data_IF_726056560394
#
_entry.id   IF_726056560394
#
_cell.length_a   1.000
_cell.length_b   1.000
_cell.length_c   1.000
_cell.angle_alpha   90.00
_cell.angle_beta   90.00
_cell.angle_gamma   90.00
#
_symmetry.space_group_name_H-M   'P 1'
#
loop_
_entity.id
_entity.type
_entity.pdbx_description
1 polymer ?
#
# COMPACT_ATOMS: atom_id res chain seq x y z
N UNK A 1 -10.42 14.08 0.07
CA UNK A 1 -9.47 12.62 -0.51
C UNK A 1 -10.56 11.68 0.26
N UNK A 2 -11.27 11.44 1.33
CA UNK A 2 -12.06 10.77 1.69
C UNK A 2 -13.47 10.44 0.97
N UNK A 3 -14.14 11.77 0.59
CA UNK A 3 -15.02 12.15 0.09
C UNK A 3 -14.79 11.42 -1.68
N UNK A 4 -13.87 12.13 -2.21
CA UNK A 4 -13.56 11.65 -3.53
C UNK A 4 -12.76 9.99 -3.53
N UNK A 5 -12.42 9.36 -3.00
CA UNK A 5 -12.18 7.70 -2.49
C UNK A 5 -13.78 7.51 -2.33
N UNK A 6 -15.00 8.06 -1.84
CA UNK A 6 -15.84 7.41 -1.39
C UNK A 6 -16.95 7.66 -2.69
N UNK A 7 -16.81 8.55 -3.62
CA UNK A 7 -17.47 9.03 -4.82
C UNK A 7 -17.52 7.99 -5.92
N UNK A 8 -18.50 7.77 -6.48
CA UNK A 8 -18.37 6.91 -7.38
C UNK A 8 -17.32 7.04 -8.79
N UNK A 9 -17.27 8.03 -8.86
CA UNK A 9 -15.85 8.13 -10.22
C UNK A 9 -14.80 9.11 -9.36
N UNK A 10 -13.73 8.60 -8.35
CA UNK A 10 -12.76 9.19 -7.80
C UNK A 10 -11.92 10.52 -9.02
N UNK A 11 -11.84 11.59 -8.70
CA UNK A 11 -10.66 12.55 -9.68
C UNK A 11 -9.49 12.31 -9.42
N UNK A 12 -8.84 11.52 -7.92
CA UNK A 12 -7.45 11.48 -7.69
C UNK A 12 -6.95 9.85 -8.13
N UNK A 13 -5.92 10.62 -8.60
CA UNK A 13 -5.36 9.54 -9.99
C UNK A 13 -4.09 8.95 -8.99
N UNK A 14 -3.30 9.75 -7.86
CA UNK A 14 -2.27 9.15 -7.15
C UNK A 14 -2.49 9.71 -5.26
N UNK A 15 -2.14 8.49 -4.67
CA UNK A 15 -2.75 8.74 -2.82
C UNK A 15 -1.51 8.35 -2.35
N UNK A 16 -0.59 9.01 -1.55
CA UNK A 16 0.61 8.70 -0.77
C UNK A 16 0.30 8.83 0.60
N UNK A 17 0.90 7.71 1.05
CA UNK A 17 -0.03 6.95 2.41
C UNK A 17 1.36 5.88 2.88
N UNK A 18 1.08 6.34 4.23
CA UNK A 18 2.27 5.71 4.75
C UNK A 18 2.14 4.02 5.81
N UNK A 19 2.77 3.11 5.82
CA UNK A 19 2.73 1.85 6.40
C UNK A 19 1.72 1.56 7.45
N UNK A 20 1.74 2.72 8.45
CA UNK A 20 1.01 2.33 9.73
C UNK A 20 -0.78 2.81 9.62
N UNK A 21 -0.90 3.66 8.72
CA UNK A 21 -2.28 4.19 8.30
C UNK A 21 -2.88 2.94 7.01
N UNK A 22 -2.23 2.26 6.27
CA UNK A 22 -2.80 1.05 5.69
C UNK A 22 -2.85 -0.37 6.47
N UNK A 23 -2.43 -0.14 7.61
CA UNK A 23 -2.91 -0.90 8.64
C UNK A 23 -3.63 -0.68 9.29
N UNK A 24 -4.63 0.65 9.73
CA UNK A 24 -5.63 0.54 10.08
C UNK A 24 -6.95 0.23 9.57
N UNK A 25 -7.80 -0.83 10.39
CA UNK A 25 -8.93 -1.55 9.42
C UNK A 25 -10.01 -0.28 9.07
N UNK A 26 -10.19 0.93 9.34
CA UNK A 26 -10.64 2.33 8.17
C UNK A 26 -9.89 2.46 7.45
N UNK A 27 -8.89 2.44 7.04
CA UNK A 27 -8.59 2.44 5.67
C UNK A 27 -8.13 1.58 4.60
N UNK A 28 -8.12 0.51 5.42
CA UNK A 28 -8.41 -1.03 4.75
C UNK A 28 -9.58 -1.21 4.04
N UNK A 29 -10.64 -0.71 4.71
CA UNK A 29 -12.09 -0.78 4.56
C UNK A 29 -12.09 0.46 3.34
N UNK A 30 -11.67 1.20 3.10
CA UNK A 30 -12.11 2.07 1.82
C UNK A 30 -11.04 1.46 0.79
N UNK A 31 -9.34 0.99 0.93
CA UNK A 31 -8.88 0.05 -0.31
C UNK A 31 -9.70 -0.89 -0.73
N UNK A 32 -10.07 -1.57 0.15
CA UNK A 32 -11.05 -3.00 -0.55
C UNK A 32 -12.48 -2.49 -0.76
N UNK A 33 -13.02 -1.32 -0.53
CA UNK A 33 -14.45 -0.68 -1.49
C UNK A 33 -13.59 -0.04 -3.18
N UNK A 34 -12.27 0.34 -3.56
CA UNK A 34 -11.88 0.74 -4.43
C UNK A 34 -11.65 -0.48 -5.22
N UNK A 35 -11.42 -1.45 -4.54
CA UNK A 35 -11.18 -2.62 -5.47
C UNK A 35 -12.46 -3.56 -5.23
N UNK A 36 -13.17 -3.41 -5.32
CA UNK A 36 -14.51 -4.12 -5.83
C UNK A 36 -15.25 -3.34 -6.64
N UNK A 37 -14.90 -1.97 -6.85
CA UNK A 37 -15.15 -1.32 -7.64
C UNK A 37 -14.21 -1.48 -8.99
N UNK A 38 -13.32 -2.14 -8.94
CA UNK A 38 -11.69 -2.32 -10.45
C UNK A 38 -11.46 -0.83 -10.34
N UNK A 39 -11.30 -0.14 -9.15
CA UNK A 39 -11.14 1.56 -9.20
C UNK A 39 -9.16 1.61 -8.27
N UNK A 40 -8.76 0.67 -8.25
CA UNK A 40 -7.41 0.23 -7.88
C UNK A 40 -6.03 -0.35 -8.83
N UNK A 41 -5.75 -0.01 -9.35
CA UNK A 41 -4.87 -0.27 -10.34
C UNK A 41 -3.38 -0.90 -10.09
N UNK A 42 -3.06 -0.10 -8.93
CA UNK A 42 -1.59 -0.33 -8.84
C UNK A 42 -1.39 0.42 -7.40
N UNK A 43 -0.47 -0.57 -6.60
CA UNK A 43 -0.25 -0.54 -5.34
C UNK A 43 1.50 -0.38 -5.62
N UNK A 44 2.09 1.03 -5.56
CA UNK A 44 3.77 1.15 -5.65
C UNK A 44 4.22 1.28 -3.97
N UNK A 45 4.85 0.71 -3.37
CA UNK A 45 6.06 0.25 -2.41
C UNK A 45 7.05 0.96 -2.49
N UNK A 46 7.40 2.02 -1.31
CA UNK A 46 8.27 2.77 -1.96
C UNK A 46 9.24 2.58 -0.83
N UNK A 47 10.42 2.97 -0.67
CA UNK A 47 11.69 2.37 0.35
C UNK A 47 11.51 0.81 1.01
N UNK A 48 11.36 0.29 -0.08
CA UNK A 48 11.11 -1.51 0.20
C UNK A 48 11.69 -2.36 0.73
N UNK A 49 13.23 -1.73 1.26
CA UNK A 49 14.27 -2.44 2.27
C UNK A 49 14.03 -1.88 3.43
N UNK A 50 13.15 -1.27 3.52
CA UNK A 50 12.13 -0.88 5.09
C UNK A 50 12.08 -1.58 5.29
N UNK A 51 11.62 -3.04 5.21
CA UNK A 51 10.98 -4.46 5.95
C UNK A 51 12.12 -5.52 6.31
N UNK A 52 13.35 -5.15 5.76
CA UNK A 52 14.57 -5.52 6.28
C UNK A 52 14.99 -5.35 7.56
N UNK A 53 15.28 -6.47 8.30
CA UNK A 53 15.87 -6.24 9.94
C UNK A 53 16.98 -5.97 9.99
N UNK A 54 18.12 -5.73 8.82
CA UNK A 54 19.67 -5.78 9.00
C UNK A 54 19.61 -4.78 8.02
N UNK A 55 19.28 -3.33 8.13
CA UNK A 55 19.22 -1.79 7.90
C UNK A 55 18.97 -1.29 8.96
N UNK A 56 19.92 0.43 9.01
CA UNK A 56 19.16 1.33 9.91
C UNK A 56 18.10 1.44 9.74
N UNK A 57 17.51 1.26 8.51
CA UNK A 57 16.25 2.03 8.60
C UNK A 57 15.02 0.93 8.64
N UNK A 58 14.74 0.04 9.33
CA UNK A 58 13.96 -1.40 9.41
C UNK A 58 12.87 -0.74 10.66
N UNK A 59 11.69 -0.34 9.84
CA UNK A 59 10.82 -0.24 9.67
C UNK A 59 9.17 -1.11 9.89
N UNK A 60 9.34 -1.33 11.44
CA UNK A 60 7.85 -2.73 11.89
C UNK A 60 6.54 -2.45 10.65
N UNK A 61 6.24 -1.50 10.90
CA UNK A 61 4.76 -1.09 9.97
C UNK A 61 4.40 -1.60 8.19
N UNK A 62 5.61 -2.06 7.92
CA UNK A 62 6.38 -2.16 6.57
C UNK A 62 5.83 -3.76 6.02
N UNK A 63 6.07 -4.57 7.54
CA UNK A 63 5.70 -6.08 7.19
C UNK A 63 4.13 -6.35 7.41
N UNK A 64 3.32 -5.19 7.41
CA UNK A 64 1.89 -5.15 7.95
C UNK A 64 1.33 -4.82 6.35
N UNK A 65 2.07 -4.65 5.58
CA UNK A 65 2.01 -4.67 4.10
C UNK A 65 2.20 -6.10 3.20
N UNK A 66 2.36 -6.96 4.06
CA UNK A 66 2.01 -8.30 3.30
C UNK A 66 1.02 -8.47 3.07
N UNK A 67 -0.13 -8.44 4.07
CA UNK A 67 -1.70 -8.55 3.94
C UNK A 67 -2.28 -7.98 3.11
N UNK A 68 -1.87 -7.09 2.41
CA UNK A 68 -2.64 -6.79 0.74
C UNK A 68 -2.49 -7.17 -0.11
N UNK A 69 -1.50 -8.16 -0.06
CA UNK A 69 -1.35 -9.37 -1.23
C UNK A 69 -2.95 -10.39 -1.14
N UNK A 70 -3.09 -10.97 0.17
CA UNK A 70 -4.15 -11.65 0.61
C UNK A 70 -5.60 -10.72 0.12
N UNK A 71 -5.61 -9.55 0.95
CA UNK A 71 -6.40 -8.71 0.76
C UNK A 71 -7.18 -8.29 -0.72
N UNK A 72 -6.38 -7.83 -1.46
CA UNK A 72 -6.14 -7.30 -3.12
C UNK A 72 -5.36 -7.85 -4.39
N UNK A 73 -5.68 -9.22 -4.37
CA UNK A 73 -5.39 -9.96 -4.94
C UNK A 73 -4.66 -10.22 -6.51
N UNK A 74 -5.64 -9.21 -6.86
CA UNK A 74 -5.53 -8.67 -8.26
C UNK A 74 -4.96 -7.57 -8.70
N UNK A 75 -4.58 -7.08 -7.67
CA UNK A 75 -3.78 -5.32 -7.61
C UNK A 75 -2.13 -5.56 -7.77
N UNK A 76 -1.57 -5.21 -8.93
CA UNK A 76 -0.25 -5.28 -9.07
C UNK A 76 0.50 -4.71 -7.95
N UNK A 77 1.22 -5.27 -7.19
CA UNK A 77 2.64 -4.60 -6.00
C UNK A 77 3.96 -3.96 -6.82
N UNK A 78 4.18 -3.12 -7.24
CA UNK A 78 5.54 -2.79 -7.59
C UNK A 78 6.36 -2.64 -6.52
N UNK A 79 7.76 -2.76 -5.92
CA UNK A 79 8.48 -2.27 -4.81
C UNK A 79 10.02 -1.67 -5.28
N UNK A 80 9.59 -0.60 -4.73
CA UNK A 80 10.91 0.14 -5.35
C UNK A 80 11.91 -0.04 -3.87
N UNK A 81 13.03 0.74 -4.10
CA UNK A 81 14.13 1.06 -3.54
C UNK A 81 15.49 1.45 -4.04
N UNK A 82 16.33 2.38 -3.88
CA UNK A 82 17.45 2.61 -4.24
C UNK A 82 18.65 1.37 -3.64
N UNK A 83 18.24 0.81 -2.06
CA UNK A 83 18.84 -0.08 -1.49
C UNK A 83 18.66 -1.50 -1.55
N UNK A 84 19.56 -2.55 -2.49
CA UNK A 84 18.65 -3.66 -2.29
C UNK A 84 19.97 -4.46 -1.86
N UNK A 85 20.25 -4.93 -1.07
CA UNK A 85 21.89 -5.48 -0.52
C UNK A 85 20.93 -7.17 -0.86
N UNK A 86 21.86 -7.92 -1.75
CA UNK A 86 21.46 -9.15 -1.99
C UNK A 86 21.93 -10.54 -0.55
N UNK A 87 20.87 -11.22 -0.42
CA UNK A 87 20.65 -12.27 0.80
C UNK A 87 22.06 -13.16 0.41
#
# INVERSE_FOLDING_TARGET
VHEDLSSGKPSLRLLYVTPELIATPGFMSKLTKLYTRGLLNLIAIDEAHCISSWGHDFRPSYRNLSSLRNRLPDVPILALTATAVPK
#
